data_IF_732993167942
#
_entry.id   IF_732993167942
#
_cell.length_a   1.000
_cell.length_b   1.000
_cell.length_c   1.000
_cell.angle_alpha   90.00
_cell.angle_beta   90.00
_cell.angle_gamma   90.00
#
_symmetry.space_group_name_H-M   'P 1'
#
loop_
_entity.id
_entity.type
_entity.pdbx_description
1 polymer ?
#
# COMPACT_ATOMS: atom_id res chain seq x y z
N UNK A 1 -62.72 -4.26 -27.02
CA UNK A 1 -62.44 -3.19 -27.18
C UNK A 1 -63.02 -2.20 -26.94
N UNK A 2 -62.92 -0.88 -26.85
CA UNK A 2 -63.72 -0.21 -25.92
C UNK A 2 -63.05 0.01 -24.37
N UNK A 3 -61.92 1.22 -24.40
CA UNK A 3 -61.22 1.69 -23.46
C UNK A 3 -62.64 3.32 -22.47
N UNK A 4 -62.46 3.73 -21.28
CA UNK A 4 -62.43 4.52 -21.20
C UNK A 4 -61.79 5.84 -20.71
N UNK A 5 -61.37 7.00 -21.80
CA UNK A 5 -60.28 7.82 -21.19
C UNK A 5 -60.80 8.78 -20.07
N UNK A 6 -59.95 9.12 -19.48
CA UNK A 6 -60.74 10.31 -18.32
C UNK A 6 -59.58 11.10 -18.07
N UNK A 7 -59.79 12.19 -18.90
CA UNK A 7 -58.92 13.65 -18.74
C UNK A 7 -59.22 14.21 -17.25
N UNK A 8 -57.95 15.21 -17.39
CA UNK A 8 -57.79 16.59 -16.67
C UNK A 8 -57.26 16.37 -15.06
N UNK A 9 -56.52 16.70 -14.29
CA UNK A 9 -56.50 18.42 -13.80
C UNK A 9 -54.85 18.79 -14.30
N UNK A 10 -54.68 19.87 -14.67
CA UNK A 10 -53.34 20.58 -14.46
C UNK A 10 -53.18 21.86 -13.43
N UNK A 11 -52.37 21.00 -12.95
CA UNK A 11 -52.11 22.09 -11.80
C UNK A 11 -51.61 23.75 -12.35
N UNK A 12 -51.43 24.57 -12.37
CA UNK A 12 -50.61 25.95 -12.41
C UNK A 12 -50.17 26.53 -11.45
N UNK A 13 -49.30 26.49 -10.83
CA UNK A 13 -48.51 27.17 -9.83
C UNK A 13 -47.83 28.40 -10.03
N UNK A 14 -48.15 29.67 -10.17
CA UNK A 14 -48.11 30.89 -9.77
C UNK A 14 -46.68 31.15 -9.49
N UNK A 15 -46.18 31.98 -10.72
CA UNK A 15 -44.91 32.60 -10.64
C UNK A 15 -45.38 34.03 -9.79
N UNK A 16 -44.54 34.03 -8.78
CA UNK A 16 -44.63 35.32 -7.99
C UNK A 16 -44.22 35.18 -6.75
N UNK A 17 -43.17 36.34 -6.75
CA UNK A 17 -42.52 37.01 -5.24
C UNK A 17 -41.89 36.43 -4.38
N UNK A 18 -40.50 36.38 -4.52
CA UNK A 18 -40.05 36.62 -3.13
C UNK A 18 -38.85 37.46 -3.87
N UNK A 19 -38.34 38.52 -3.98
CA UNK A 19 -37.45 39.61 -3.65
C UNK A 19 -37.15 39.52 -2.37
N UNK A 20 -35.81 38.68 -2.04
CA UNK A 20 -35.20 39.04 -0.65
C UNK A 20 -34.24 39.66 -0.93
N UNK A 21 -33.89 41.02 -0.45
CA UNK A 21 -33.05 41.94 -0.27
C UNK A 21 -31.04 40.67 0.02
N UNK A 22 -30.38 40.67 -0.29
CA UNK A 22 -29.29 40.33 0.03
C UNK A 22 -28.22 41.48 0.40
N UNK A 23 -28.69 41.94 1.76
CA UNK A 23 -27.58 43.20 1.81
C UNK A 23 -25.80 42.62 1.78
N UNK A 24 -25.16 42.95 1.10
CA UNK A 24 -23.97 42.81 0.85
C UNK A 24 -23.04 43.38 1.65
N UNK A 25 -22.56 42.49 2.48
CA UNK A 25 -21.46 42.52 3.54
C UNK A 25 -20.17 42.94 2.75
N UNK A 26 -19.39 44.04 3.12
CA UNK A 26 -18.24 44.46 2.75
C UNK A 26 -17.10 42.95 3.03
N UNK A 27 -16.20 43.00 1.92
CA UNK A 27 -15.30 41.79 2.10
C UNK A 27 -14.04 42.56 3.23
N UNK A 28 -13.96 41.37 4.33
CA UNK A 28 -12.96 41.83 5.09
C UNK A 28 -11.55 41.23 4.45
N UNK A 29 -10.93 42.23 4.91
CA UNK A 29 -9.29 42.80 4.57
C UNK A 29 -8.26 41.13 4.58
N UNK A 30 -8.32 40.48 3.59
CA UNK A 30 -7.47 39.45 3.79
C UNK A 30 -5.66 39.99 3.74
N UNK A 31 -5.03 40.31 5.14
CA UNK A 31 -3.67 40.96 4.85
C UNK A 31 -2.82 40.02 4.20
N UNK A 32 -1.78 40.44 3.37
CA UNK A 32 -1.09 39.87 2.36
C UNK A 32 0.34 38.61 2.83
N UNK A 33 -0.20 37.72 3.05
CA UNK A 33 1.09 36.72 3.26
C UNK A 33 1.50 37.02 1.94
N UNK A 34 2.72 37.57 1.66
CA UNK A 34 3.74 37.49 0.62
C UNK A 34 4.47 36.36 0.77
N UNK A 35 4.65 35.12 -0.39
CA UNK A 35 6.08 34.59 -0.15
C UNK A 35 6.66 33.56 0.56
N UNK A 36 6.26 32.36 0.75
CA UNK A 36 6.62 31.31 1.30
C UNK A 36 7.22 30.06 0.17
N UNK A 37 7.27 30.38 -1.37
CA UNK A 37 7.65 29.34 -2.24
C UNK A 37 9.43 29.54 -2.91
N UNK A 38 9.85 30.70 -2.46
CA UNK A 38 11.23 30.93 -2.53
C UNK A 38 11.93 29.72 -1.27
N UNK A 39 12.38 28.62 -1.91
CA UNK A 39 13.22 27.57 -1.91
C UNK A 39 13.17 27.32 -2.75
N UNK A 40 14.49 27.57 -3.62
CA UNK A 40 15.72 27.63 -4.29
C UNK A 40 15.95 26.24 -4.30
N UNK A 41 15.27 24.81 -5.59
CA UNK A 41 16.26 23.93 -6.09
C UNK A 41 17.72 24.60 -6.70
N UNK A 42 18.68 23.65 -5.98
CA UNK A 42 19.98 23.37 -6.65
C UNK A 42 20.81 23.59 -8.14
N UNK A 43 21.30 24.52 -8.09
CA UNK A 43 21.32 24.45 -10.08
C UNK A 43 22.00 23.02 -10.52
N UNK A 44 21.31 21.97 -10.89
CA UNK A 44 21.68 21.32 -11.99
C UNK A 44 22.49 21.74 -12.94
N UNK A 45 23.55 21.56 -13.03
CA UNK A 45 24.56 21.97 -14.52
C UNK A 45 24.37 20.83 -15.27
N UNK A 46 23.32 21.31 -16.45
CA UNK A 46 23.46 20.67 -17.21
C UNK A 46 24.41 21.23 -18.60
N UNK A 47 25.59 20.75 -18.41
CA UNK A 47 26.34 20.73 -19.61
C UNK A 47 25.72 21.17 -20.78
N UNK A 48 25.84 22.42 -21.20
CA UNK A 48 25.17 21.86 -22.85
C UNK A 48 26.38 22.06 -23.81
N UNK A 49 26.37 21.37 -24.67
CA UNK A 49 27.22 21.49 -25.64
C UNK A 49 28.65 20.42 -25.52
N UNK A 50 28.02 18.94 -25.90
CA UNK A 50 29.09 18.71 -26.96
C UNK A 50 27.94 17.74 -27.86
N UNK A 51 28.19 18.95 -28.90
CA UNK A 51 28.16 18.82 -30.19
C UNK A 51 28.75 17.55 -30.48
N UNK A 52 27.92 16.00 -30.98
CA UNK A 52 28.80 14.86 -31.45
C UNK A 52 28.28 15.89 -32.72
N UNK A 53 29.51 16.39 -33.69
CA UNK A 53 29.78 16.10 -35.30
C UNK A 53 29.31 15.31 -35.75
N UNK A 54 28.49 14.80 -36.23
CA UNK A 54 27.94 13.55 -37.32
C UNK A 54 28.57 15.21 -38.40
N UNK A 55 29.76 14.24 -38.96
CA UNK A 55 29.90 14.41 -40.61
C UNK A 55 29.20 13.92 -41.78
N UNK A 56 28.56 15.39 -42.29
CA UNK A 56 27.28 15.18 -43.67
C UNK A 56 28.22 14.24 -44.94
N UNK A 57 29.04 13.39 -44.34
CA UNK A 57 29.87 13.13 -45.80
C UNK A 57 29.43 11.92 -45.98
N UNK A 58 28.53 10.40 -45.52
CA UNK A 58 28.92 9.12 -45.50
C UNK A 58 27.09 9.04 -46.24
N UNK A 59 26.29 10.20 -46.90
CA UNK A 59 25.11 9.65 -47.15
C UNK A 59 25.65 9.66 -48.46
N UNK A 60 26.26 9.07 -49.19
CA UNK A 60 26.70 8.41 -50.63
C UNK A 60 25.54 7.80 -51.25
N UNK A 61 24.47 8.31 -51.76
CA UNK A 61 23.63 7.83 -52.89
C UNK A 61 23.84 6.20 -53.42
N UNK A 62 23.48 5.12 -53.30
CA UNK A 62 23.35 4.09 -53.36
C UNK A 62 22.11 3.64 -53.63
N UNK A 63 21.08 4.66 -54.85
CA UNK A 63 19.79 3.75 -55.11
C UNK A 63 20.10 2.76 -56.18
N UNK A 64 19.55 1.16 -55.74
CA UNK A 64 19.06 0.58 -56.98
C UNK A 64 17.80 0.71 -56.63
N UNK A 65 16.86 1.43 -57.39
CA UNK A 65 15.50 1.46 -57.72
C UNK A 65 15.19 0.41 -58.93
N UNK A 66 14.44 -0.41 -58.62
CA UNK A 66 13.59 -1.23 -59.59
C UNK A 66 14.47 -2.66 -59.56
N UNK A 67 13.57 -4.04 -59.04
CA UNK A 67 13.47 -5.23 -59.27
C UNK A 67 12.91 -5.78 -58.43
N UNK A 68 11.67 -5.85 -57.36
CA UNK A 68 11.32 -6.44 -56.44
C UNK A 68 9.71 -6.19 -56.84
N UNK A 69 8.90 -5.95 -57.76
CA UNK A 69 7.53 -5.70 -57.70
C UNK A 69 7.04 -6.52 -58.46
N UNK A 70 7.10 -7.88 -59.21
CA UNK A 70 6.63 -8.97 -59.68
C UNK A 70 6.05 -10.34 -58.85
N UNK A 71 6.33 -10.76 -57.79
CA UNK A 71 6.08 -11.67 -57.43
C UNK A 71 5.37 -11.54 -55.54
N UNK A 72 4.86 -11.12 -55.24
CA UNK A 72 3.58 -10.82 -53.95
C UNK A 72 2.57 -11.44 -54.98
N UNK A 73 1.66 -11.58 -54.92
CA UNK A 73 0.56 -11.70 -55.76
C UNK A 73 0.07 -10.92 -54.40
N UNK A 74 -1.19 -9.57 -55.17
CA UNK A 74 -1.53 -9.21 -53.98
C UNK A 74 -3.02 -9.67 -53.74
N UNK A 75 -2.19 -10.67 -52.60
CA UNK A 75 -3.19 -11.59 -51.74
C UNK A 75 -4.11 -10.12 -50.53
N UNK A 76 -5.15 -9.86 -51.54
CA UNK A 76 -6.51 -8.93 -50.59
C UNK A 76 -6.73 -9.49 -49.74
N UNK A 77 -6.02 -9.61 -48.39
CA UNK A 77 -6.29 -9.99 -47.98
C UNK A 77 -8.11 -8.49 -47.52
N UNK A 78 -9.25 -9.54 -47.19
CA UNK A 78 -9.63 -8.70 -46.84
C UNK A 78 -9.55 -7.84 -45.60
N UNK A 79 -9.82 -6.83 -45.64
CA UNK A 79 -10.29 -5.87 -44.04
C UNK A 79 -10.75 -6.34 -43.24
N UNK A 80 -10.15 -7.61 -42.60
CA UNK A 80 -11.11 -7.73 -41.61
C UNK A 80 -11.52 -6.67 -40.54
N UNK A 81 -12.02 -5.95 -40.90
CA UNK A 81 -12.42 -4.63 -39.71
C UNK A 81 -12.61 -5.36 -38.40
N UNK A 82 -11.80 -5.37 -37.81
CA UNK A 82 -11.42 -5.34 -36.27
C UNK A 82 -12.52 -4.23 -35.48
N UNK A 83 -13.87 -4.60 -35.95
CA UNK A 83 -14.72 -4.00 -34.76
C UNK A 83 -14.48 -4.28 -33.70
N UNK A 84 -13.91 -3.43 -32.35
CA UNK A 84 -13.93 -3.76 -31.46
C UNK A 84 -15.26 -3.67 -31.12
N UNK A 85 -15.42 -4.84 -30.26
CA UNK A 85 -16.44 -5.26 -29.76
C UNK A 85 -17.13 -4.25 -28.27
N UNK A 86 -17.62 -3.30 -28.41
CA UNK A 86 -18.53 -2.43 -27.38
C UNK A 86 -18.49 -3.24 -26.18
N UNK A 87 -17.95 -2.49 -24.77
CA UNK A 87 -18.31 -3.68 -24.08
C UNK A 87 -19.49 -4.16 -23.28
N UNK A 88 -20.00 -4.79 -22.81
CA UNK A 88 -21.31 -5.30 -23.11
C UNK A 88 -21.59 -5.18 -21.94
N UNK A 89 -21.84 -3.75 -21.15
CA UNK A 89 -22.08 -3.81 -19.88
C UNK A 89 -23.49 -4.54 -19.09
N UNK A 90 -24.55 -4.87 -20.43
CA UNK A 90 -25.82 -5.28 -19.61
C UNK A 90 -24.91 -7.04 -19.07
N UNK A 91 -24.02 -7.44 -19.19
CA UNK A 91 -23.40 -8.61 -18.34
C UNK A 91 -23.06 -8.36 -16.92
N UNK A 92 -22.94 -7.01 -16.42
CA UNK A 92 -22.38 -6.53 -15.06
C UNK A 92 -23.70 -6.76 -14.35
N UNK A 93 -23.80 -8.03 -13.12
CA UNK A 93 -24.34 -8.46 -12.20
C UNK A 93 -24.93 -6.97 -11.37
N UNK A 94 -25.88 -6.87 -11.12
CA UNK A 94 -27.20 -5.85 -9.85
C UNK A 94 -25.94 -5.54 -8.88
N UNK A 95 -26.04 -4.34 -8.61
CA UNK A 95 -25.28 -3.58 -7.78
C UNK A 95 -26.33 -4.42 -6.73
N UNK A 96 -25.18 -4.49 -5.63
CA UNK A 96 -25.81 -5.01 -4.41
C UNK A 96 -26.73 -4.47 -3.21
N UNK A 97 -27.95 -4.42 -2.73
CA UNK A 97 -28.64 -3.57 -1.84
C UNK A 97 -28.15 -3.46 -0.55
N UNK A 98 -27.91 -2.67 -0.07
CA UNK A 98 -28.04 -1.89 1.49
C UNK A 98 -26.29 -0.89 1.71
N UNK A 99 -25.98 -0.47 2.76
CA UNK A 99 -25.10 0.27 2.96
C UNK A 99 -23.82 -0.90 2.65
N UNK A 100 -22.62 -0.63 2.35
CA UNK A 100 -21.16 -1.17 1.74
C UNK A 100 -20.50 -0.82 3.00
N UNK A 101 -19.97 -1.44 4.07
CA UNK A 101 -18.44 -1.22 4.48
C UNK A 101 -17.02 -1.55 3.90
N UNK A 102 -16.50 -1.15 4.12
CA UNK A 102 -14.64 -0.93 3.21
C UNK A 102 -14.09 -2.36 4.16
N UNK A 103 -14.11 -2.07 5.29
CA UNK A 103 -13.50 -2.92 6.29
C UNK A 103 -14.35 -4.28 5.77
N UNK A 104 -15.08 -4.48 6.47
CA UNK A 104 -16.26 -5.71 6.15
C UNK A 104 -16.14 -6.48 5.40
N UNK A 105 -16.78 -5.79 4.27
CA UNK A 105 -16.61 -6.38 2.83
C UNK A 105 -16.21 -6.54 1.54
N UNK A 106 -15.45 -5.14 1.74
CA UNK A 106 -14.23 -5.09 0.81
C UNK A 106 -12.26 -5.65 0.48
N UNK A 107 -12.53 -5.26 2.04
CA UNK A 107 -10.49 -5.13 1.86
C UNK A 107 -10.75 -6.97 2.43
N UNK A 108 -11.65 -8.15 2.86
CA UNK A 108 -11.43 -9.50 2.87
C UNK A 108 -11.25 -10.31 1.18
N UNK A 109 -12.28 -9.28 0.20
CA UNK A 109 -12.34 -10.01 -1.00
C UNK A 109 -11.21 -9.18 -2.18
N UNK A 110 -10.61 -7.92 -1.98
CA UNK A 110 -9.58 -7.70 -1.84
C UNK A 110 -7.96 -8.54 -1.67
N UNK A 111 -7.75 -8.73 -0.43
CA UNK A 111 -7.08 -9.32 0.28
C UNK A 111 -6.84 -10.93 -0.02
N UNK A 112 -7.76 -11.40 -0.32
CA UNK A 112 -8.39 -12.81 -0.52
C UNK A 112 -8.02 -13.29 -2.16
N UNK A 113 -8.31 -12.12 -3.10
CA UNK A 113 -8.51 -11.97 -4.29
C UNK A 113 -7.24 -10.70 -5.81
N UNK A 114 -6.99 -10.23 -4.68
CA UNK A 114 -5.97 -9.13 -5.49
C UNK A 114 -5.05 -8.81 -5.14
N UNK A 115 -4.31 -9.38 -3.84
CA UNK A 115 -3.16 -8.86 -2.91
C UNK A 115 -1.82 -9.64 -3.60
N UNK A 116 -2.58 -10.76 -4.04
CA UNK A 116 -1.52 -11.74 -4.14
C UNK A 116 -0.75 -11.46 -5.71
N UNK A 117 -1.12 -10.47 -6.58
CA UNK A 117 -0.39 -10.04 -7.93
C UNK A 117 -0.31 -8.27 -7.72
N UNK A 118 -1.59 -7.91 -7.04
CA UNK A 118 -1.63 -6.16 -6.88
C UNK A 118 -0.99 -5.71 -5.62
N UNK A 119 -0.10 -6.30 -4.79
CA UNK A 119 0.14 -6.00 -3.74
C UNK A 119 1.54 -5.54 -3.07
N UNK A 120 2.21 -5.75 -1.74
CA UNK A 120 3.50 -5.05 -1.81
C UNK A 120 4.09 -5.97 -2.80
N UNK A 121 4.45 -7.49 -2.66
CA UNK A 121 5.20 -8.03 -3.31
C UNK A 121 5.09 -8.31 -4.97
N UNK A 122 4.24 -8.00 -5.56
CA UNK A 122 3.80 -7.89 -6.86
C UNK A 122 2.81 -6.66 -7.73
N UNK A 123 3.47 -5.90 -8.54
CA UNK A 123 2.50 -5.22 -8.42
C UNK A 123 2.09 -5.22 -10.31
N UNK A 124 1.70 -6.18 -10.72
CA UNK A 124 1.66 -6.37 -12.30
C UNK A 124 0.37 -5.15 -12.80
N UNK A 125 1.07 -4.33 -13.86
CA UNK A 125 0.72 -3.56 -14.32
C UNK A 125 0.22 -1.92 -13.68
N UNK A 126 2.07 -1.79 -12.33
CA UNK A 126 2.08 -1.00 -12.07
C UNK A 126 1.17 -0.62 -10.91
N UNK A 127 -0.08 -1.39 -10.49
CA UNK A 127 -1.27 -1.03 -9.78
C UNK A 127 -1.08 -1.86 -8.36
N UNK A 128 -0.97 -0.74 -7.37
CA UNK A 128 -0.85 -1.07 -5.84
C UNK A 128 -2.63 -1.27 -5.46
N UNK A 129 -3.41 -2.25 -4.64
CA UNK A 129 -4.60 -2.28 -4.21
C UNK A 129 -4.57 -2.90 -2.56
N UNK A 130 -3.30 -2.67 -2.42
CA UNK A 130 -3.48 -2.80 -0.95
C UNK A 130 -3.46 -1.50 -0.22
N UNK A 131 -3.07 -0.49 -0.53
CA UNK A 131 -2.98 1.14 -0.20
C UNK A 131 -4.04 1.92 -1.02
N UNK A 132 -4.69 2.64 -0.12
CA UNK A 132 -5.68 3.51 -0.81
C UNK A 132 -5.56 4.59 -1.55
N UNK A 133 -4.45 5.46 -1.66
CA UNK A 133 -3.53 6.34 -1.98
C UNK A 133 -2.62 5.79 -3.64
N UNK A 134 -2.34 4.65 -3.18
CA UNK A 134 -2.16 4.00 -5.10
C UNK A 134 -3.26 3.42 -5.66
N UNK A 135 -3.90 2.55 -4.83
CA UNK A 135 -4.95 2.17 -5.45
C UNK A 135 -6.09 3.00 -6.25
N UNK A 136 -6.36 4.41 -6.05
CA UNK A 136 -6.84 5.79 -6.41
C UNK A 136 -6.14 6.08 -7.52
N UNK A 137 -4.61 6.15 -7.52
CA UNK A 137 -3.75 6.54 -8.50
C UNK A 137 -3.47 5.85 -9.88
N UNK A 138 -4.00 4.17 -9.56
CA UNK A 138 -4.25 3.28 -10.61
C UNK A 138 -3.19 3.06 -11.17
N UNK A 139 -3.03 2.32 -12.74
CA UNK A 139 -1.81 1.85 -12.67
C UNK A 139 -1.57 1.93 -14.13
N UNK A 140 -0.65 1.34 -14.76
CA UNK A 140 0.10 1.70 -15.98
C UNK A 140 -0.87 2.43 -17.07
N UNK A 141 -2.56 1.60 -16.69
CA UNK A 141 -3.36 2.52 -17.77
C UNK A 141 -4.53 2.81 -17.78
N UNK A 142 -3.92 3.86 -16.74
CA UNK A 142 -4.44 4.91 -15.59
C UNK A 142 -5.48 4.01 -14.62
N UNK A 143 -6.05 4.97 -14.29
CA UNK A 143 -7.45 4.98 -13.17
C UNK A 143 -7.83 3.56 -13.31
N UNK A 144 -7.97 2.74 -11.71
CA UNK A 144 -8.98 1.37 -12.42
C UNK A 144 -9.99 1.79 -11.27
N UNK A 145 -10.16 2.48 -10.41
CA UNK A 145 -11.38 2.47 -9.50
C UNK A 145 -12.00 4.58 -10.19
N UNK A 146 -12.97 4.09 -10.88
CA UNK A 146 -13.35 5.72 -11.05
C UNK A 146 -15.12 5.78 -9.58
N UNK A 147 -14.32 6.64 -8.62
CA UNK A 147 -15.74 6.58 -7.67
C UNK A 147 -17.11 7.52 -8.20
N UNK A 148 -17.99 6.67 -8.16
CA UNK A 148 -19.06 6.88 -8.00
C UNK A 148 -19.92 6.20 -9.90
N UNK A 149 -18.76 6.01 -10.20
CA UNK A 149 -19.19 4.92 -11.37
C UNK A 149 -18.36 3.66 -11.59
N UNK A 150 -19.30 2.74 -11.06
CA UNK A 150 -18.56 1.08 -10.78
C UNK A 150 -19.17 0.70 -12.52
N UNK A 151 -20.10 1.04 -12.95
CA UNK A 151 -20.22 0.36 -14.80
C UNK A 151 -19.01 0.87 -15.66
N UNK A 152 -18.18 2.45 -15.06
CA UNK A 152 -17.32 2.85 -15.94
C UNK A 152 -15.39 1.87 -15.68
N UNK A 153 -15.55 1.96 -14.28
CA UNK A 153 -14.48 1.32 -13.79
C UNK A 153 -14.05 0.58 -14.59
N UNK A 154 -12.34 0.12 -14.79
CA UNK A 154 -11.76 -0.83 -15.45
C UNK A 154 -11.46 -2.23 -14.37
N UNK A 155 -11.60 -2.02 -12.53
CA UNK A 155 -11.87 -3.01 -11.61
C UNK A 155 -13.24 -3.52 -12.07
N UNK A 156 -14.45 -3.10 -12.28
CA UNK A 156 -15.58 -4.26 -12.36
C UNK A 156 -14.98 -5.06 -13.61
N UNK A 157 -14.86 -4.24 -14.76
CA UNK A 157 -14.58 -4.94 -16.16
C UNK A 157 -13.43 -6.07 -15.89
N UNK A 158 -12.93 -5.80 -15.57
CA UNK A 158 -11.54 -7.00 -15.16
C UNK A 158 -12.46 -8.58 -14.08
N UNK A 159 -13.25 -7.60 -12.67
CA UNK A 159 -13.52 -8.71 -12.52
C UNK A 159 -15.03 -9.55 -13.12
N UNK A 160 -15.72 -8.66 -13.67
CA UNK A 160 -16.43 -9.31 -14.46
C UNK A 160 -16.15 -9.93 -15.54
N UNK A 161 -15.21 -9.51 -15.73
CA UNK A 161 -14.38 -10.63 -17.08
C UNK A 161 -15.23 -9.98 -18.59
N UNK A 162 -15.26 -9.11 -18.69
CA UNK A 162 -15.59 -8.24 -20.32
C UNK A 162 -14.98 -7.57 -21.13
N UNK A 163 -13.09 -8.07 -20.49
CA UNK A 163 -12.23 -8.14 -21.16
C UNK A 163 -11.52 -9.63 -20.97
N UNK A 164 -11.45 -9.76 -22.39
CA UNK A 164 -10.43 -10.90 -22.76
C UNK A 164 -9.58 -10.84 -22.07
N UNK A 165 -8.36 -10.02 -22.75
CA UNK A 165 -7.22 -9.88 -22.27
C UNK A 165 -6.71 -9.48 -20.77
N UNK A 166 -7.82 -8.88 -19.85
CA UNK A 166 -7.84 -8.12 -18.53
C UNK A 166 -8.60 -8.80 -17.05
N UNK A 167 -9.44 -9.95 -17.81
CA UNK A 167 -9.85 -11.05 -16.69
C UNK A 167 -8.94 -11.21 -15.13
N UNK A 168 -9.62 -10.88 -14.15
CA UNK A 168 -9.42 -11.05 -13.10
C UNK A 168 -10.35 -12.16 -12.12
N UNK A 169 -9.65 -13.20 -11.32
CA UNK A 169 -8.43 -13.29 -10.95
C UNK A 169 -7.80 -14.24 -12.49
N UNK A 170 -6.80 -14.60 -12.66
CA UNK A 170 -6.47 -15.29 -13.99
C UNK A 170 -6.58 -16.86 -13.84
N UNK A 171 -6.77 -17.29 -12.27
CA UNK A 171 -7.45 -18.53 -12.09
C UNK A 171 -8.91 -18.73 -12.03
N UNK A 172 -9.51 -19.26 -13.01
CA UNK A 172 -11.04 -19.67 -12.69
C UNK A 172 -11.51 -19.75 -11.12
N UNK A 173 -10.95 -21.28 -10.67
CA UNK A 173 -11.02 -20.86 -9.56
C UNK A 173 -11.48 -20.23 -8.23
N UNK A 174 -10.93 -18.99 -8.76
CA UNK A 174 -10.89 -17.64 -7.50
C UNK A 174 -11.71 -16.88 -7.91
N UNK A 175 -12.49 -16.91 -9.36
CA UNK A 175 -13.50 -16.32 -10.27
C UNK A 175 -14.65 -15.50 -8.70
N UNK A 176 -15.11 -14.11 -8.87
CA UNK A 176 -15.89 -13.38 -8.40
C UNK A 176 -17.40 -14.33 -8.38
N UNK A 177 -18.32 -14.42 -7.25
CA UNK A 177 -19.40 -14.62 -7.69
C UNK A 177 -20.04 -13.26 -8.00
N UNK A 178 -21.44 -13.09 -8.45
CA UNK A 178 -22.48 -12.46 -8.98
C UNK A 178 -22.21 -11.71 -7.45
N UNK A 179 -22.76 -11.78 -6.52
CA UNK A 179 -22.93 -10.88 -5.43
C UNK A 179 -21.66 -10.49 -4.66
N UNK A 180 -20.31 -11.12 -4.93
CA UNK A 180 -19.09 -10.40 -4.68
C UNK A 180 -19.25 -8.97 -5.71
N UNK A 181 -19.24 -9.48 -6.67
CA UNK A 181 -18.81 -8.42 -7.81
C UNK A 181 -20.05 -7.17 -7.72
N UNK A 182 -21.34 -7.60 -7.07
CA UNK A 182 -22.47 -6.27 -6.51
C UNK A 182 -22.37 -5.91 -5.61
N UNK A 183 -21.43 -6.27 -4.57
CA UNK A 183 -20.65 -4.86 -3.41
C UNK A 183 -19.62 -4.61 -3.77
N UNK A 184 -18.66 -5.19 -4.75
CA UNK A 184 -17.52 -4.32 -5.17
C UNK A 184 -18.19 -2.97 -6.03
N UNK A 185 -19.08 -2.94 -6.83
CA UNK A 185 -20.24 -2.57 -7.46
C UNK A 185 -20.20 -1.08 -6.63
N UNK A 186 -21.13 -1.74 -5.58
CA UNK A 186 -21.92 -0.38 -4.38
C UNK A 186 -21.14 0.18 -3.89
N UNK A 187 -19.66 -0.40 -3.57
CA UNK A 187 -18.61 0.32 -2.67
C UNK A 187 -18.48 1.41 -3.71
N UNK A 188 -18.02 1.34 -5.33
CA UNK A 188 -17.40 2.07 -6.20
C UNK A 188 -18.70 3.20 -6.11
N UNK A 189 -19.72 2.70 -6.12
CA UNK A 189 -20.61 3.99 -6.77
C UNK A 189 -20.80 4.63 -5.16
N UNK A 190 -20.62 4.18 -4.10
CA UNK A 190 -20.49 4.88 -2.65
C UNK A 190 -19.79 6.04 -2.84
N UNK A 191 -18.83 6.17 -3.47
CA UNK A 191 -17.63 7.04 -3.82
C UNK A 191 -16.48 6.14 -3.58
N UNK A 192 -16.27 5.30 -3.62
CA UNK A 192 -14.78 4.21 -3.32
C UNK A 192 -14.75 4.50 -1.94
N UNK A 193 -15.48 4.78 -0.85
CA UNK A 193 -14.74 4.96 0.33
C UNK A 193 -14.18 4.25 1.20
N UNK A 194 -13.15 4.52 1.56
CA UNK A 194 -11.61 3.91 1.83
C UNK A 194 -11.15 4.57 3.45
N UNK A 195 -10.97 4.06 4.68
CA UNK A 195 -10.32 4.71 5.40
C UNK A 195 -9.31 4.74 5.77
N UNK A 196 -8.53 5.71 5.74
CA UNK A 196 -7.54 6.49 5.14
C UNK A 196 -6.23 6.02 6.79
N UNK A 197 -6.90 4.80 7.34
CA UNK A 197 -6.21 4.04 7.87
C UNK A 197 -5.17 3.34 7.28
N UNK A 198 -4.69 3.29 5.96
CA UNK A 198 -3.56 3.16 5.52
C UNK A 198 -2.07 1.60 5.68
N UNK A 199 -3.29 1.09 6.72
CA UNK A 199 -2.09 0.16 7.43
C UNK A 199 -3.14 -1.59 6.90
N UNK A 200 -2.36 -1.80 5.81
CA UNK A 200 -2.73 -3.17 5.56
C UNK A 200 -2.67 -3.72 6.70
N UNK A 201 -4.04 -4.38 7.48
CA UNK A 201 -4.38 -5.21 8.97
C UNK A 201 -2.81 -6.02 9.14
N UNK A 202 -1.97 -5.76 9.88
CA UNK A 202 -0.64 -6.52 10.03
C UNK A 202 -1.57 -7.55 11.14
N UNK A 203 -1.37 -8.42 10.57
CA UNK A 203 -2.08 -9.56 11.66
C UNK A 203 -1.48 -9.57 12.59
N UNK A 204 -1.82 -8.89 14.01
CA UNK A 204 -0.72 -8.40 15.33
C UNK A 204 -0.01 -10.19 15.83
N UNK A 205 0.91 -10.32 15.53
CA UNK A 205 1.42 -11.03 15.48
C UNK A 205 1.84 -11.41 16.85
N UNK A 206 1.51 -12.49 17.54
CA UNK A 206 1.76 -13.00 18.92
C UNK A 206 3.32 -13.29 18.96
N UNK A 207 4.21 -13.20 18.22
CA UNK A 207 5.43 -12.95 18.46
C UNK A 207 6.10 -12.09 19.34
N UNK A 208 6.71 -12.32 20.57
CA UNK A 208 7.09 -11.94 21.40
C UNK A 208 8.33 -10.70 20.49
N UNK A 209 8.99 -10.23 19.54
CA UNK A 209 9.25 -9.12 19.28
C UNK A 209 8.51 -8.08 18.89
N UNK A 210 7.58 -8.76 18.01
CA UNK A 210 6.56 -6.78 17.48
C UNK A 210 5.46 -6.79 19.12
N UNK A 211 5.66 -7.08 20.25
CA UNK A 211 5.09 -6.21 21.22
C UNK A 211 5.35 -5.28 21.99
N UNK A 212 4.24 -4.36 21.61
CA UNK A 212 5.13 -3.15 22.17
C UNK A 212 5.91 -3.21 23.56
N UNK A 213 7.05 -2.25 23.43
CA UNK A 213 7.98 -2.77 24.94
C UNK A 213 6.85 -2.26 26.13
N UNK A 214 6.65 -2.99 27.12
CA UNK A 214 6.19 -2.68 28.96
C UNK A 214 7.28 -1.10 29.10
N UNK A 215 6.79 0.09 28.82
CA UNK A 215 7.57 0.86 29.61
C UNK A 215 8.29 0.46 30.93
N UNK A 216 9.39 0.06 31.06
CA UNK A 216 9.89 -0.28 32.41
C UNK A 216 9.73 0.65 33.15
N UNK A 217 8.60 0.13 34.42
CA UNK A 217 8.31 1.11 35.77
C UNK A 217 9.98 0.81 36.67
N UNK A 218 10.35 2.05 36.19
CA UNK A 218 11.74 2.32 37.01
C UNK A 218 11.20 1.99 38.48
N UNK A 219 11.17 1.10 38.92
CA UNK A 219 11.10 0.97 40.27
C UNK A 219 12.05 2.24 41.05
N UNK A 220 11.56 3.17 41.48
CA UNK A 220 12.43 3.84 41.93
C UNK A 220 13.27 3.23 43.24
N UNK A 221 14.45 2.84 42.84
CA UNK A 221 15.64 2.60 44.01
C UNK A 221 16.10 3.41 44.90
N UNK A 222 15.62 3.12 46.16
CA UNK A 222 16.18 4.10 47.20
C UNK A 222 17.67 4.04 46.55
N UNK A 223 18.33 5.41 46.38
CA UNK A 223 19.83 5.84 46.32
C UNK A 223 20.11 5.10 47.74
N UNK A 224 20.85 4.72 47.77
CA UNK A 224 21.63 4.57 49.19
C UNK A 224 21.98 5.71 49.41
N UNK A 225 21.69 6.06 50.97
CA UNK A 225 21.77 7.26 51.33
C UNK A 225 23.02 7.10 52.01
N UNK A 226 23.60 8.38 51.39
CA UNK A 226 25.45 8.44 51.93
C UNK A 226 26.13 7.59 53.24
N UNK A 227 27.10 7.03 52.80
CA UNK A 227 28.31 6.04 53.67
C UNK A 227 28.39 7.56 55.18
N UNK A 228 27.93 7.62 56.05
CA UNK A 228 28.75 8.16 57.12
C UNK A 228 30.18 8.89 57.21
N UNK A 229 30.22 9.60 57.18
CA UNK A 229 31.71 10.45 57.02
C UNK A 229 32.50 9.29 58.53
N UNK A 230 33.54 8.71 58.37
CA UNK A 230 34.55 8.22 59.75
C UNK A 230 36.19 7.53 58.67
N UNK A 231 36.71 8.29 59.30
CA UNK A 231 38.37 8.14 59.20
C UNK A 231 39.17 8.34 57.84
N UNK A 232 40.02 9.84 59.02
CA UNK A 232 41.38 9.91 58.18
C UNK A 232 42.32 9.73 57.53
N UNK A 233 42.90 10.09 56.87
CA UNK A 233 43.62 9.96 55.46
C UNK A 233 45.02 9.92 56.60
N UNK A 234 45.86 8.36 56.70
CA UNK A 234 47.42 8.51 57.03
C UNK A 234 48.14 9.24 56.08
N UNK A 235 49.13 10.25 56.79
CA UNK A 235 49.76 11.22 55.82
C UNK A 235 50.94 10.50 54.64
N UNK A 236 50.98 11.81 53.83
CA UNK A 236 52.22 10.99 52.44
C UNK A 236 53.20 10.07 52.66
N UNK A 237 53.09 9.64 51.51
CA UNK A 237 53.89 9.12 51.08
C UNK A 237 54.41 9.82 49.56
N UNK A 238 55.98 10.39 49.52
CA UNK A 238 56.55 11.14 48.68
C UNK A 238 57.24 10.04 47.82
N UNK A 239 57.02 10.39 46.81
CA UNK A 239 56.95 9.76 45.13
C UNK A 239 58.38 10.57 44.65
N UNK A 240 59.25 9.89 44.41
CA UNK A 240 60.72 10.24 43.86
C UNK A 240 60.02 10.28 42.49
N UNK A 241 60.55 12.09 42.41
CA UNK A 241 60.90 12.67 41.22
C UNK A 241 62.00 11.54 39.82
N UNK A 242 61.47 11.27 39.17
CA UNK A 242 62.77 9.80 38.37
C UNK A 242 63.37 11.47 37.10
N UNK A 243 64.56 12.04 37.25
CA UNK A 243 64.95 12.69 36.82
C UNK A 243 65.43 11.97 35.11
N UNK A 244 64.77 12.43 34.11
CA UNK A 244 65.31 11.58 32.78
C UNK A 244 67.13 11.72 32.62
N UNK A 245 67.48 10.48 32.48
CA UNK A 245 68.55 9.87 31.76
C UNK A 245 68.34 8.69 30.94
N UNK A 246 68.83 8.60 29.41
CA UNK A 246 69.09 8.09 28.78
C UNK A 246 69.71 6.17 28.58
N UNK A 247 69.15 6.03 28.02
CA UNK A 247 69.62 4.77 26.88
C UNK A 247 70.35 3.39 27.57
N UNK A 248 69.73 2.21 27.11
CA UNK A 248 69.76 1.05 26.86
C UNK A 248 70.18 0.28 28.31
N UNK A 249 69.11 -0.36 28.75
CA UNK A 249 69.08 -1.99 28.63
C UNK A 249 67.66 -2.78 28.69
N UNK A 250 68.07 -3.74 27.84
CA UNK A 250 66.77 -4.74 28.07
C UNK A 250 66.13 -5.44 29.14
N UNK A 251 65.29 -5.26 29.91
CA UNK A 251 64.66 -5.72 30.68
C UNK A 251 63.44 -6.30 30.61
N UNK A 252 63.05 -7.38 30.04
CA UNK A 252 61.38 -8.51 29.91
C UNK A 252 61.02 -8.34 31.32
N UNK A 253 60.18 -6.84 31.12
CA UNK A 253 58.61 -6.96 32.12
C UNK A 253 57.60 -7.97 31.52
N UNK A 254 57.86 -9.75 32.31
CA UNK A 254 56.62 -9.94 32.11
C UNK A 254 55.79 -9.48 33.17
N UNK A 255 54.17 -8.90 32.02
CA UNK A 255 53.05 -9.18 32.82
C UNK A 255 51.98 -10.12 32.57
N UNK A 256 52.07 -10.63 33.85
CA UNK A 256 51.25 -11.95 33.62
C UNK A 256 49.92 -11.26 34.00
N UNK A 257 48.97 -11.94 32.74
CA UNK A 257 47.25 -11.13 33.44
C UNK A 257 46.89 -12.22 33.89
N UNK A 258 45.60 -11.55 35.22
CA UNK A 258 45.07 -12.41 36.33
C UNK A 258 44.40 -13.23 35.93
N UNK A 259 44.65 -14.38 36.38
CA UNK A 259 43.58 -15.71 36.37
C UNK A 259 41.93 -15.15 36.30
N UNK A 260 41.17 -15.07 35.16
CA UNK A 260 39.69 -15.35 35.21
C UNK A 260 39.56 -16.27 36.52
N UNK A 261 38.76 -16.24 37.54
CA UNK A 261 37.72 -16.84 37.81
C UNK A 261 36.62 -17.18 37.22
N UNK A 262 36.90 -18.92 36.81
CA UNK A 262 35.61 -19.54 36.02
C UNK A 262 34.50 -19.29 37.05
N UNK A 263 33.19 -18.60 36.36
CA UNK A 263 32.04 -18.66 36.87
C UNK A 263 31.58 -20.39 36.73
N UNK A 264 30.94 -20.79 37.84
CA UNK A 264 30.77 -22.45 37.58
C UNK A 264 29.10 -22.34 36.59
N UNK A 265 28.71 -23.48 36.29
CA UNK A 265 27.77 -23.52 34.98
C UNK A 265 26.82 -23.64 35.46
N UNK A 266 25.69 -22.57 35.73
CA UNK A 266 24.15 -22.00 35.83
C UNK A 266 23.60 -23.45 35.27
N UNK A 267 23.28 -24.15 36.17
CA UNK A 267 22.53 -25.18 35.79
C UNK A 267 21.18 -25.09 35.64
N UNK A 268 20.56 -24.71 33.79
CA UNK A 268 19.63 -24.68 33.86
C UNK A 268 18.77 -25.65 33.34
N UNK A 269 17.84 -25.93 34.57
CA UNK A 269 17.45 -26.93 35.01
C UNK A 269 16.04 -26.95 34.11
N UNK A 270 15.48 -27.32 33.00
CA UNK A 270 14.10 -26.27 32.50
C UNK A 270 13.54 -27.52 32.78
N UNK A 271 12.27 -27.49 33.77
CA UNK A 271 10.66 -28.04 34.33
C UNK A 271 10.40 -28.23 33.10
N UNK A 272 10.33 -28.75 32.04
CA UNK A 272 9.24 -29.35 31.10
C UNK A 272 7.71 -29.38 31.60
N UNK A 273 7.45 -28.54 32.10
CA UNK A 273 5.46 -28.38 32.17
C UNK A 273 5.37 -28.27 30.75
N UNK A 274 4.55 -29.67 30.16
CA UNK A 274 3.42 -29.87 29.29
C UNK A 274 2.53 -29.40 29.22
N UNK A 275 1.82 -28.92 28.81
CA UNK A 275 0.62 -28.16 29.21
C UNK A 275 -0.32 -29.49 29.01
N UNK A 276 -1.43 -29.75 29.58
CA UNK A 276 -2.12 -30.98 29.84
C UNK A 276 -3.48 -30.36 29.25
N UNK A 277 -2.88 -31.28 27.68
CA UNK A 277 -4.63 -30.75 26.96
C UNK A 277 -5.70 -31.81 27.14
N UNK A 278 -6.62 -30.81 27.55
CA UNK A 278 -8.39 -31.42 27.89
C UNK A 278 -8.57 -32.13 26.42
N UNK A 279 -9.33 -33.05 26.45
CA UNK A 279 -9.97 -33.48 25.28
C UNK A 279 -11.58 -32.83 24.74
N UNK A 280 -10.82 -32.52 23.98
CA UNK A 280 -12.10 -32.31 22.77
C UNK A 280 -13.38 -32.91 22.93
N UNK A 281 -14.70 -32.16 23.52
CA UNK A 281 -15.96 -33.36 23.40
C UNK A 281 -16.54 -33.20 21.81
N UNK A 282 -16.26 -33.70 21.41
CA UNK A 282 -17.07 -34.32 19.93
C UNK A 282 -18.54 -34.20 20.24
N UNK A 283 -19.38 -32.69 19.87
CA UNK A 283 -20.10 -33.37 19.93
C UNK A 283 -20.30 -33.68 18.55
N UNK A 284 -21.07 -34.57 18.70
CA UNK A 284 -22.20 -35.66 17.57
C UNK A 284 -23.35 -34.68 16.89
N UNK A 285 -23.07 -34.30 16.30
CA UNK A 285 -23.94 -33.99 15.06
C UNK A 285 -24.29 -34.79 14.21
N UNK A 286 -25.51 -35.48 14.25
CA UNK A 286 -26.24 -36.39 13.39
C UNK A 286 -26.32 -35.82 12.00
N UNK A 287 -25.93 -36.60 10.92
CA UNK A 287 -26.60 -36.45 9.75
C UNK A 287 -27.69 -36.82 9.25
N UNK A 288 -28.10 -36.35 8.63
CA UNK A 288 -29.86 -36.31 7.75
C UNK A 288 -29.18 -37.22 6.64
N UNK A 289 -30.39 -38.74 6.49
CA UNK A 289 -30.13 -39.73 5.64
C UNK A 289 -31.16 -39.00 4.53
N UNK A 290 -30.00 -38.74 3.50
CA UNK A 290 -31.29 -38.94 2.05
C UNK A 290 -31.32 -40.61 1.27
N UNK A 291 -32.25 -40.40 1.43
CA UNK A 291 -32.61 -42.12 0.95
C UNK A 291 -32.94 -41.52 -0.69
N UNK A 292 -32.51 -42.49 -1.32
CA UNK A 292 -32.96 -42.43 -3.03
C UNK A 292 -34.83 -42.66 -3.56
#
# INVERSE_FOLDING_TARGET
MVQPALAAEGSLISCGQFARTIEMHPPIAIGAMKNLWELQPAPFSVEPNRTLRVQPADYCMAKPTTLILLLFPVFALPAAELKSTPLDLRQLPPVAAGPVDFVKDIQPLLAAKCHACHGLEKQKGGLRLDIKAAALAGGDHGPVVIPGKSAESKLVHAVARLTPDGAMPPKEAERFSPAEIGRIRAWIDAGAIWPDDGKVAVKKSDHWAYQPSRPRRTSRVPLPTRFATGSSPPSTTTCPSISSASSNSLATCCQTPPTRRRLPPVSIARRLQTPKVAPIRRSSVARPSWTA
#
